data_IF_456655244815
#
_entry.id   IF_456655244815
#
_cell.length_a   1.000
_cell.length_b   1.000
_cell.length_c   1.000
_cell.angle_alpha   90.00
_cell.angle_beta   90.00
_cell.angle_gamma   90.00
#
_symmetry.space_group_name_H-M   'P 1'
#
loop_
_entity.id
_entity.type
_entity.pdbx_description
1 polymer ?
#
# COMPACT_ATOMS: atom_id res chain seq x y z
N UNK A 1 39.70 -32.00 -25.52
CA UNK A 1 40.79 -32.18 -24.43
C UNK A 1 40.26 -32.43 -23.19
N UNK A 2 39.89 -32.91 -22.62
CA UNK A 2 40.43 -34.27 -21.82
C UNK A 2 41.01 -33.74 -20.85
N UNK A 3 40.61 -33.73 -19.66
CA UNK A 3 41.22 -34.50 -18.46
C UNK A 3 40.11 -34.36 -17.27
N UNK A 4 39.79 -35.94 -16.94
CA UNK A 4 39.51 -36.40 -15.34
C UNK A 4 40.65 -36.42 -15.20
N UNK A 5 39.94 -36.35 -13.12
CA UNK A 5 40.88 -37.03 -12.50
C UNK A 5 40.21 -36.77 -11.16
N UNK A 6 39.20 -37.84 -10.35
CA UNK A 6 39.19 -38.87 -9.59
C UNK A 6 40.13 -38.61 -8.53
N UNK A 7 39.45 -39.25 -7.16
CA UNK A 7 40.16 -40.05 -6.21
C UNK A 7 39.18 -39.76 -4.65
N UNK A 8 38.81 -40.39 -3.83
CA UNK A 8 38.93 -41.47 -2.66
C UNK A 8 38.98 -40.86 -1.45
N UNK A 9 38.16 -41.40 -0.77
CA UNK A 9 38.05 -42.43 0.16
C UNK A 9 38.06 -41.66 1.43
N UNK A 10 37.44 -41.88 2.29
CA UNK A 10 36.77 -43.17 3.28
C UNK A 10 36.87 -43.08 4.57
N UNK A 11 36.08 -43.43 5.17
CA UNK A 11 35.77 -44.29 6.71
C UNK A 11 35.55 -43.01 7.42
N UNK A 12 34.07 -43.58 8.51
CA UNK A 12 33.78 -45.08 9.43
C UNK A 12 34.35 -44.51 10.75
N UNK A 13 33.34 -44.68 11.62
CA UNK A 13 33.50 -45.32 13.02
C UNK A 13 32.94 -44.19 13.71
N UNK A 14 31.93 -44.20 14.82
CA UNK A 14 31.23 -45.19 15.71
C UNK A 14 30.89 -44.97 16.57
N UNK A 15 29.60 -45.30 16.84
CA UNK A 15 28.83 -45.70 17.80
C UNK A 15 29.23 -45.05 19.37
N UNK A 16 27.71 -44.81 20.56
CA UNK A 16 27.62 -45.42 21.45
C UNK A 16 27.88 -43.59 22.52
N UNK A 17 26.95 -43.63 23.14
CA UNK A 17 25.83 -43.84 24.08
C UNK A 17 25.10 -42.53 25.05
N UNK A 18 24.19 -42.73 24.99
CA UNK A 18 23.15 -43.20 26.32
C UNK A 18 23.39 -41.95 27.43
N UNK A 19 22.18 -41.55 27.32
CA UNK A 19 21.34 -41.54 28.75
C UNK A 19 21.19 -40.36 29.56
N UNK A 20 20.08 -39.86 30.00
CA UNK A 20 20.08 -38.90 31.61
C UNK A 20 19.65 -37.61 31.22
N UNK A 21 18.30 -37.41 30.38
CA UNK A 21 17.48 -36.14 30.51
C UNK A 21 15.99 -36.30 31.44
N UNK A 22 16.20 -36.23 32.73
CA UNK A 22 15.14 -36.28 33.50
C UNK A 22 14.42 -34.78 33.55
N UNK A 23 13.27 -34.75 33.47
CA UNK A 23 11.95 -33.95 33.85
C UNK A 23 12.34 -32.10 34.32
N UNK A 24 12.03 -31.53 33.39
CA UNK A 24 11.81 -29.96 33.68
C UNK A 24 10.89 -29.59 32.36
N UNK A 25 10.17 -29.77 32.10
CA UNK A 25 9.48 -29.74 31.33
C UNK A 25 7.30 -29.20 30.99
N UNK A 26 6.78 -29.43 32.10
CA UNK A 26 5.74 -28.99 32.58
C UNK A 26 4.97 -27.75 32.88
N UNK A 27 5.98 -26.74 33.42
CA UNK A 27 5.43 -26.07 34.44
C UNK A 27 5.41 -24.58 33.57
N UNK A 28 5.62 -24.40 32.13
CA UNK A 28 5.68 -23.33 31.56
C UNK A 28 4.20 -23.70 30.06
N UNK A 29 3.84 -24.53 30.38
CA UNK A 29 2.65 -24.84 29.21
C UNK A 29 1.22 -24.39 30.12
N UNK A 30 1.04 -24.10 31.25
CA UNK A 30 -0.18 -23.12 31.91
C UNK A 30 0.30 -22.18 31.70
N UNK A 31 0.69 -21.55 31.94
CA UNK A 31 0.75 -19.86 31.57
C UNK A 31 0.28 -19.45 30.60
N UNK A 32 0.70 -20.08 29.72
CA UNK A 32 0.30 -19.89 28.29
C UNK A 32 -1.43 -20.24 27.54
N UNK A 33 -1.86 -20.88 28.62
CA UNK A 33 -3.20 -21.35 28.18
C UNK A 33 -3.92 -20.21 29.12
N UNK A 34 -3.56 -19.51 29.76
CA UNK A 34 -4.29 -18.57 30.80
C UNK A 34 -4.67 -17.58 30.02
N UNK A 35 -3.39 -16.82 29.64
CA UNK A 35 -3.56 -15.53 28.98
C UNK A 35 -4.02 -15.65 27.89
N UNK A 36 -3.84 -16.70 27.24
CA UNK A 36 -5.12 -17.17 25.39
C UNK A 36 -6.47 -17.25 26.46
N UNK A 37 -6.99 -17.58 27.52
CA UNK A 37 -8.53 -17.29 28.13
C UNK A 37 -8.63 -16.22 28.56
N UNK A 38 -7.63 -15.21 28.80
CA UNK A 38 -7.78 -13.89 29.05
C UNK A 38 -8.31 -13.43 28.40
N UNK A 39 -7.78 -13.33 27.03
CA UNK A 39 -7.90 -12.56 26.03
C UNK A 39 -9.03 -13.33 24.94
N UNK A 40 -9.21 -14.50 25.14
CA UNK A 40 -10.59 -15.00 24.22
C UNK A 40 -12.09 -13.86 25.10
N UNK A 41 -11.80 -14.08 26.66
CA UNK A 41 -13.11 -13.54 26.94
C UNK A 41 -13.14 -11.89 26.87
N UNK A 42 -12.02 -10.98 26.52
CA UNK A 42 -11.88 -9.62 25.99
C UNK A 42 -12.55 -9.61 24.56
N UNK A 43 -12.61 -10.73 24.01
CA UNK A 43 -13.28 -10.53 22.25
C UNK A 43 -14.72 -10.61 22.03
N UNK A 44 -15.64 -10.58 23.58
CA UNK A 44 -16.59 -11.09 23.65
C UNK A 44 -17.67 -9.76 23.43
N UNK A 45 -17.25 -8.50 23.89
CA UNK A 45 -17.86 -7.44 24.41
C UNK A 45 -17.44 -6.07 23.62
N UNK A 46 -16.70 -5.58 22.57
CA UNK A 46 -16.30 -4.58 22.26
C UNK A 46 -17.75 -4.08 21.75
N UNK A 47 -18.24 -3.58 22.64
CA UNK A 47 -19.31 -1.89 22.62
C UNK A 47 -18.30 -1.06 22.33
N UNK A 48 -18.51 -0.24 21.34
CA UNK A 48 -17.67 0.85 20.83
C UNK A 48 -17.25 1.89 22.39
N UNK A 49 -16.23 2.07 23.12
CA UNK A 49 -15.96 2.74 23.83
C UNK A 49 -16.96 4.15 23.77
N UNK A 50 -17.43 4.68 24.25
CA UNK A 50 -18.33 6.03 24.36
C UNK A 50 -17.32 6.63 24.65
N UNK A 51 -16.98 7.70 24.01
CA UNK A 51 -15.87 8.81 23.73
C UNK A 51 -14.76 9.11 24.44
N UNK A 52 -13.79 8.62 24.35
CA UNK A 52 -12.76 9.07 25.33
C UNK A 52 -11.80 10.15 24.87
N UNK A 53 -13.13 11.24 24.60
CA UNK A 53 -12.82 12.48 24.22
C UNK A 53 -14.13 13.63 25.37
N UNK A 54 -14.05 14.12 26.35
CA UNK A 54 -14.85 14.77 26.64
C UNK A 54 -15.23 15.88 25.81
N UNK A 55 -16.98 15.99 25.22
CA UNK A 55 -17.46 16.83 24.60
C UNK A 55 -17.71 16.14 22.96
N UNK A 56 -17.10 15.15 22.95
CA UNK A 56 -17.28 14.30 21.57
C UNK A 56 -17.98 13.46 21.57
N UNK A 57 -19.87 13.46 20.86
CA UNK A 57 -20.54 12.08 20.81
C UNK A 57 -20.32 11.12 20.37
N UNK A 58 -20.49 9.81 20.61
CA UNK A 58 -19.58 8.77 19.95
C UNK A 58 -20.90 9.18 17.55
N UNK A 59 -19.92 9.37 17.00
CA UNK A 59 -20.89 9.60 15.68
C UNK A 59 -20.94 10.80 15.01
N UNK A 60 -20.41 11.80 16.16
CA UNK A 60 -20.22 13.06 15.45
C UNK A 60 -18.86 13.32 14.51
N UNK A 61 -19.23 13.74 13.35
CA UNK A 61 -17.98 13.91 12.32
C UNK A 61 -17.66 15.26 12.78
N UNK A 62 -16.09 15.24 13.03
CA UNK A 62 -16.02 16.67 13.60
C UNK A 62 -16.55 17.65 12.19
N UNK A 63 -17.24 18.83 12.65
CA UNK A 63 -17.50 19.98 11.68
C UNK A 63 -16.36 20.00 10.63
N UNK A 64 -16.81 20.17 9.41
CA UNK A 64 -16.12 20.61 8.36
C UNK A 64 -16.45 21.85 8.07
N UNK A 65 -15.75 22.86 8.06
CA UNK A 65 -16.43 24.43 7.91
C UNK A 65 -17.71 24.00 6.60
N UNK A 66 -17.72 23.59 6.10
CA UNK A 66 -18.64 23.41 4.57
C UNK A 66 -19.95 23.26 5.69
N UNK A 67 -20.75 23.95 5.26
CA UNK A 67 -22.30 24.42 5.84
C UNK A 67 -23.87 23.50 5.68
N UNK A 68 -23.42 22.32 4.57
CA UNK A 68 -24.21 21.32 4.31
C UNK A 68 -23.67 20.13 4.29
N UNK A 69 -22.72 19.23 4.88
CA UNK A 69 -22.36 18.40 4.78
C UNK A 69 -23.29 17.66 6.04
N UNK A 70 -24.13 16.38 5.57
CA UNK A 70 -25.12 15.37 6.25
C UNK A 70 -24.05 14.95 7.72
N UNK A 71 -23.70 14.47 8.62
CA UNK A 71 -23.80 13.65 9.76
C UNK A 71 -23.43 12.93 9.48
N UNK A 72 -22.26 12.04 8.54
CA UNK A 72 -22.24 10.84 8.44
C UNK A 72 -21.35 10.55 9.33
N UNK A 73 -20.88 9.42 10.21
CA UNK A 73 -20.30 8.90 10.89
C UNK A 73 -18.98 8.29 10.07
N UNK A 74 -18.36 8.64 11.13
CA UNK A 74 -16.20 8.42 10.32
C UNK A 74 -16.49 7.03 9.71
N UNK A 75 -16.81 6.05 10.08
CA UNK A 75 -16.45 5.22 9.45
C UNK A 75 -17.28 4.33 8.05
N UNK A 76 -18.32 5.66 8.14
CA UNK A 76 -19.26 5.62 6.83
C UNK A 76 -18.85 6.71 5.75
N UNK A 77 -17.95 7.80 6.05
CA UNK A 77 -17.76 8.80 4.83
C UNK A 77 -17.31 8.18 3.60
N UNK A 78 -16.59 7.05 3.60
CA UNK A 78 -16.04 6.91 2.29
C UNK A 78 -17.52 6.28 1.60
N UNK A 79 -17.88 5.49 1.93
CA UNK A 79 -19.13 4.55 1.45
C UNK A 79 -20.19 6.02 1.05
N UNK A 80 -20.21 6.90 1.83
CA UNK A 80 -21.36 8.19 1.73
C UNK A 80 -20.47 8.47 0.19
N UNK A 81 -19.15 9.04 0.49
CA UNK A 81 -18.70 9.72 -0.91
C UNK A 81 -18.43 8.85 -1.36
N UNK A 82 -18.60 7.64 -2.01
CA UNK A 82 -18.21 6.70 -3.40
C UNK A 82 -20.04 6.70 -3.74
N UNK A 83 -21.11 7.04 -3.04
CA UNK A 83 -22.35 6.84 -3.09
C UNK A 83 -22.84 8.47 -3.75
N UNK A 84 -22.00 9.15 -3.81
CA UNK A 84 -22.28 10.66 -4.06
C UNK A 84 -21.90 11.29 -5.36
N UNK A 85 -20.74 10.39 -5.14
CA UNK A 85 -19.21 11.01 -6.24
C UNK A 85 -20.38 10.65 -8.11
N UNK A 86 -20.61 12.05 -8.56
CA UNK A 86 -21.13 12.27 -10.05
C UNK A 86 -19.19 11.74 -10.80
N UNK A 87 -20.24 10.36 -11.59
CA UNK A 87 -19.25 9.53 -12.32
C UNK A 87 -19.22 9.99 -13.59
N UNK A 88 -18.01 10.18 -14.03
CA UNK A 88 -18.09 10.93 -15.58
C UNK A 88 -18.12 9.72 -16.75
N UNK A 89 -18.99 10.37 -17.73
CA UNK A 89 -19.26 9.01 -18.86
C UNK A 89 -17.86 8.39 -19.28
N UNK A 90 -18.53 7.60 -20.30
CA UNK A 90 -17.25 6.78 -20.59
C UNK A 90 -16.31 7.74 -21.65
N UNK A 91 -17.47 8.07 -22.97
CA UNK A 91 -17.61 8.98 -23.49
C UNK A 91 -17.16 10.50 -23.32
N UNK A 92 -17.05 10.78 -22.17
CA UNK A 92 -16.76 12.28 -22.02
C UNK A 92 -15.52 12.14 -21.74
N UNK A 93 -14.45 11.16 -20.99
CA UNK A 93 -13.33 10.90 -19.90
C UNK A 93 -12.02 11.36 -20.99
N UNK A 94 -12.30 11.33 -22.29
CA UNK A 94 -11.05 12.22 -22.94
C UNK A 94 -10.99 13.50 -23.13
N UNK A 95 -11.84 14.25 -22.42
CA UNK A 95 -11.97 15.53 -22.38
C UNK A 95 -10.86 15.87 -21.22
N UNK A 96 -11.01 14.94 -20.31
CA UNK A 96 -10.49 15.50 -18.66
C UNK A 96 -8.63 14.85 -19.11
N UNK A 97 -8.40 16.08 -18.44
CA UNK A 97 -6.59 15.72 -18.12
C UNK A 97 -6.58 15.81 -16.93
N UNK A 98 -5.43 14.90 -16.33
CA UNK A 98 -4.76 14.27 -15.30
C UNK A 98 -4.02 14.38 -14.93
N UNK A 99 -3.42 15.14 -14.05
CA UNK A 99 -1.60 15.22 -13.78
C UNK A 99 -1.34 14.25 -12.74
N UNK A 100 -0.54 13.53 -12.93
CA UNK A 100 0.18 13.05 -12.24
C UNK A 100 1.61 12.78 -11.80
N UNK A 101 2.12 13.21 -10.55
CA UNK A 101 3.14 13.91 -10.18
C UNK A 101 4.09 12.31 -9.19
N UNK A 102 4.51 12.02 -9.63
CA UNK A 102 5.47 10.56 -9.50
C UNK A 102 4.96 9.36 -10.19
N UNK A 103 6.16 8.80 -10.16
CA UNK A 103 5.84 7.22 -10.64
C UNK A 103 6.44 6.13 -10.17
N UNK A 104 6.34 6.10 -8.86
CA UNK A 104 6.00 5.16 -8.24
C UNK A 104 5.04 4.14 -8.19
N UNK A 105 5.03 3.03 -7.34
CA UNK A 105 4.09 2.14 -6.69
C UNK A 105 2.38 2.79 -7.11
N UNK A 106 2.34 4.09 -6.51
CA UNK A 106 1.09 4.65 -6.41
C UNK A 106 0.83 5.43 -7.42
N UNK A 107 1.89 6.46 -8.14
CA UNK A 107 1.13 7.07 -9.06
C UNK A 107 1.40 6.40 -10.38
N UNK A 108 2.02 5.61 -10.53
CA UNK A 108 2.23 4.76 -11.99
C UNK A 108 1.14 3.67 -11.85
N UNK A 109 0.42 3.37 -10.70
CA UNK A 109 -0.44 2.69 -10.92
C UNK A 109 -1.62 3.00 -11.14
N UNK A 110 -2.12 4.37 -10.62
CA UNK A 110 -2.99 5.65 -10.73
C UNK A 110 -3.10 6.10 -12.45
N UNK A 111 -1.87 6.23 -12.74
CA UNK A 111 -1.66 6.81 -14.00
C UNK A 111 -2.50 5.29 -15.33
N UNK A 112 -1.48 4.70 -15.16
CA UNK A 112 -2.22 3.38 -15.79
C UNK A 112 -3.61 3.12 -16.06
N UNK A 113 -4.03 3.28 -14.11
CA UNK A 113 -5.54 2.76 -14.44
C UNK A 113 -6.33 3.61 -14.67
N UNK A 114 -6.08 5.02 -15.35
CA UNK A 114 -6.54 6.43 -15.24
C UNK A 114 -6.45 6.50 -16.99
N UNK A 115 -5.57 6.03 -18.06
CA UNK A 115 -5.58 5.52 -18.85
C UNK A 115 -6.24 4.25 -19.24
N UNK A 116 -6.23 3.73 -18.58
CA UNK A 116 -7.30 2.22 -19.07
C UNK A 116 -8.45 2.67 -19.02
N UNK A 117 -9.31 3.82 -17.88
CA UNK A 117 -10.24 4.16 -18.31
C UNK A 117 -10.42 5.29 -19.27
N UNK A 118 -9.45 6.05 -19.84
CA UNK A 118 -9.62 6.59 -21.20
C UNK A 118 -9.44 7.94 -21.28
N UNK A 119 -8.74 8.40 -19.62
CA UNK A 119 -8.71 9.52 -19.25
C UNK A 119 -7.35 9.74 -20.07
N UNK A 120 -7.55 11.36 -20.55
CA UNK A 120 -5.44 11.46 -20.85
C UNK A 120 -4.76 11.86 -19.70
N UNK A 121 -3.70 11.28 -19.92
CA UNK A 121 -2.93 11.38 -18.67
C UNK A 121 -1.58 12.18 -18.43
N UNK A 122 -1.21 12.81 -18.20
CA UNK A 122 0.42 13.35 -17.92
C UNK A 122 0.89 12.82 -16.80
N UNK A 123 1.47 12.13 -17.28
CA UNK A 123 2.61 11.60 -15.99
C UNK A 123 3.67 12.13 -15.57
N UNK A 124 4.47 12.64 -14.40
CA UNK A 124 5.87 13.47 -14.12
C UNK A 124 6.92 12.86 -13.54
N UNK A 125 7.92 12.69 -14.05
CA UNK A 125 8.74 11.63 -12.50
C UNK A 125 10.22 12.88 -13.14
N UNK A 126 10.92 13.32 -11.69
CA UNK A 126 12.02 13.40 -12.11
C UNK A 126 13.53 12.25 -12.00
N UNK A 127 12.74 11.26 -12.08
CA UNK A 127 13.87 10.28 -12.42
C UNK A 127 14.10 10.49 -14.37
N UNK A 128 15.23 9.60 -14.42
CA UNK A 128 14.98 8.99 -16.21
C UNK A 128 13.91 8.02 -16.58
N UNK A 129 13.46 7.29 -15.97
CA UNK A 129 12.58 6.14 -15.99
C UNK A 129 11.42 5.96 -14.73
N UNK A 130 10.13 5.47 -14.95
CA UNK A 130 9.34 5.18 -14.40
C UNK A 130 9.80 4.34 -13.29
N UNK A 131 10.53 3.17 -13.24
CA UNK A 131 10.89 2.26 -12.52
C UNK A 131 11.64 2.48 -11.78
N UNK A 132 12.39 3.76 -11.85
CA UNK A 132 13.55 3.87 -10.63
C UNK A 132 12.86 4.96 -9.46
N UNK A 133 11.87 4.70 -9.17
CA UNK A 133 11.24 5.39 -7.99
C UNK A 133 11.57 4.58 -6.84
N UNK A 134 12.00 4.75 -5.75
CA UNK A 134 12.22 4.61 -4.48
C UNK A 134 11.23 3.20 -3.74
N UNK A 135 10.05 2.69 -4.17
CA UNK A 135 9.42 1.39 -4.00
C UNK A 135 10.07 0.37 -4.29
N UNK A 136 11.23 0.28 -5.49
CA UNK A 136 11.96 -0.72 -5.10
C UNK A 136 13.27 -0.95 -4.58
N UNK A 137 13.05 -0.19 -3.19
CA UNK A 137 14.04 -0.63 -2.21
C UNK A 137 13.51 -1.56 -1.45
N UNK A 138 12.10 -1.51 -1.27
CA UNK A 138 10.83 -2.40 -0.32
C UNK A 138 10.83 -3.93 -0.85
N UNK A 139 11.32 -4.56 0.02
CA UNK A 139 11.42 -6.23 -0.26
C UNK A 139 10.92 -6.91 0.25
N UNK A 140 10.32 -6.49 1.96
CA UNK A 140 9.89 -7.17 2.58
C UNK A 140 8.60 -8.25 2.10
N UNK A 141 7.52 -6.76 1.78
CA UNK A 141 6.13 -7.75 0.93
C UNK A 141 5.15 -6.63 1.27
N UNK A 142 3.89 -7.24 1.17
CA UNK A 142 2.62 -6.26 1.69
C UNK A 142 1.70 -6.61 2.19
N UNK A 143 1.05 -5.82 3.40
CA UNK A 143 0.45 -6.46 4.53
C UNK A 143 -0.69 -6.12 3.65
N UNK A 144 -1.82 -7.43 4.19
CA UNK A 144 -3.18 -6.97 3.69
C UNK A 144 -3.65 -8.44 3.98
N UNK A 145 -4.81 -8.03 4.92
CA UNK A 145 -5.63 -8.52 5.82
C UNK A 145 -6.99 -9.27 4.95
N UNK A 146 -7.01 -10.59 4.62
CA UNK A 146 -7.49 -11.44 3.69
C UNK A 146 -8.50 -12.20 4.55
N UNK A 147 -8.54 -11.90 5.82
CA UNK A 147 -9.91 -12.82 7.09
C UNK A 147 -9.18 -14.26 6.71
N UNK A 148 -7.72 -14.47 6.93
CA UNK A 148 -7.76 -15.89 6.87
C UNK A 148 -8.37 -16.54 8.50
N UNK A 149 -8.81 -17.50 8.20
CA UNK A 149 -9.82 -18.15 9.35
C UNK A 149 -9.30 -18.57 10.42
N UNK A 150 -7.79 -19.84 9.88
CA UNK A 150 -6.36 -19.81 10.67
C UNK A 150 -6.13 -18.56 11.81
N UNK A 151 -5.80 -17.70 11.70
CA UNK A 151 -5.02 -16.39 11.91
C UNK A 151 -6.24 -15.36 12.75
N UNK A 152 -7.19 -16.03 12.74
CA UNK A 152 -7.99 -15.05 13.06
C UNK A 152 -7.62 -13.38 12.90
N UNK A 153 -7.28 -13.40 11.24
CA UNK A 153 -7.00 -11.82 11.11
C UNK A 153 -7.69 -11.21 10.30
N UNK A 154 -7.94 -9.68 10.34
CA UNK A 154 -9.07 -9.08 9.63
C UNK A 154 -8.65 -7.65 9.21
N UNK A 155 -9.53 -6.63 8.62
CA UNK A 155 -9.20 -5.61 8.37
C UNK A 155 -8.89 -4.67 9.76
N UNK A 156 -9.58 -4.82 11.01
CA UNK A 156 -9.67 -4.01 12.63
C UNK A 156 -8.34 -4.29 12.86
N UNK A 157 -7.91 -5.83 12.97
CA UNK A 157 -6.13 -6.37 13.46
C UNK A 157 -5.36 -6.02 12.55
N UNK A 158 -5.44 -5.71 11.42
CA UNK A 158 -4.21 -5.11 10.38
C UNK A 158 -4.43 -3.65 10.77
N UNK A 159 -5.76 -2.74 11.02
CA UNK A 159 -5.68 -1.68 11.19
C UNK A 159 -4.91 -1.14 12.44
N UNK A 160 -5.35 -2.04 13.41
CA UNK A 160 -4.82 -1.71 15.08
C UNK A 160 -3.34 -2.12 15.19
N UNK A 161 -2.48 -2.92 14.10
CA UNK A 161 -1.19 -3.03 13.85
C UNK A 161 -0.39 -2.05 13.25
N UNK A 162 -1.33 -1.22 12.53
CA UNK A 162 -0.86 -0.41 11.99
C UNK A 162 -0.75 0.85 12.17
N UNK A 163 -1.86 1.25 13.74
CA UNK A 163 -1.93 2.09 14.20
C UNK A 163 -0.75 2.24 15.52
N UNK A 164 -0.86 0.86 15.99
CA UNK A 164 0.45 0.68 17.15
C UNK A 164 1.67 0.84 16.56
N UNK A 165 2.14 0.31 15.35
CA UNK A 165 3.12 0.22 14.38
C UNK A 165 3.91 2.01 14.41
N UNK A 166 2.72 2.73 13.71
CA UNK A 166 3.13 4.44 13.79
C UNK A 166 3.01 4.73 14.93
N UNK A 167 3.59 4.03 15.92
CA UNK A 167 3.46 4.72 17.20
C UNK A 167 2.07 5.62 18.05
N UNK A 168 1.08 5.24 17.21
CA UNK A 168 -0.32 6.31 17.65
C UNK A 168 -0.41 7.82 17.15
N UNK A 169 0.58 7.62 15.81
CA UNK A 169 0.77 9.31 15.69
C UNK A 169 -0.17 8.78 14.28
N UNK A 170 -0.24 7.82 14.02
CA UNK A 170 -1.49 8.37 12.23
C UNK A 170 -2.60 8.56 12.68
N UNK A 171 -3.41 8.91 11.47
CA UNK A 171 -4.85 9.15 11.04
C UNK A 171 -5.63 7.78 10.94
N UNK A 172 -6.17 7.23 12.19
CA UNK A 172 -7.12 6.09 12.29
C UNK A 172 -7.77 5.73 11.29
N UNK A 173 -8.44 6.63 10.77
CA UNK A 173 -9.41 6.52 9.49
C UNK A 173 -8.78 6.46 8.31
N UNK A 174 -7.36 6.87 7.91
CA UNK A 174 -6.60 6.76 6.84
C UNK A 174 -6.05 4.96 7.08
N UNK A 175 -6.10 4.51 8.06
CA UNK A 175 -4.96 3.35 8.82
C UNK A 175 -6.32 2.14 8.30
N UNK A 176 -7.78 2.39 8.69
CA UNK A 176 -8.96 1.84 8.31
C UNK A 176 -9.18 1.68 6.95
N UNK A 177 -8.99 2.65 6.74
CA UNK A 177 -9.06 2.37 4.95
C UNK A 177 -8.17 1.61 4.28
N UNK A 178 -6.86 1.92 4.93
CA UNK A 178 -6.05 1.13 3.71
C UNK A 178 -5.90 -0.27 4.32
N UNK A 179 -6.14 -0.66 5.72
CA UNK A 179 -6.77 -2.29 5.90
C UNK A 179 -7.67 -2.58 5.13
N UNK A 180 -8.73 -2.20 4.53
CA UNK A 180 -9.95 -2.15 3.95
C UNK A 180 -9.76 -2.95 2.30
N UNK A 181 -8.94 -1.35 1.97
CA UNK A 181 -8.47 -1.40 0.18
C UNK A 181 -7.22 -2.53 -0.04
N UNK A 182 -6.55 -2.54 0.97
CA UNK A 182 -5.35 -3.85 0.77
C UNK A 182 -5.60 -4.56 0.41
N UNK A 183 -6.59 -5.58 0.27
CA UNK A 183 -7.39 -7.05 -0.58
C UNK A 183 -7.08 -6.53 -1.79
N UNK A 184 -7.93 -5.96 -2.18
CA UNK A 184 -8.04 -5.26 -3.79
C UNK A 184 -6.88 -4.42 -4.24
N UNK A 185 -6.04 -4.47 -3.65
CA UNK A 185 -4.56 -3.60 -4.62
C UNK A 185 -4.13 -4.77 -4.58
N UNK A 186 -3.76 -6.03 -3.85
CA UNK A 186 -3.08 -7.30 -3.76
C UNK A 186 -3.67 -8.06 -5.26
N UNK A 187 -4.79 -7.72 -4.89
CA UNK A 187 -5.39 -8.89 -6.46
C UNK A 187 -5.45 -7.84 -7.68
N UNK A 188 -5.59 -6.64 -7.42
CA UNK A 188 -5.05 -5.47 -8.83
C UNK A 188 -3.77 -5.87 -9.48
N UNK A 189 -2.31 -5.95 -8.24
CA UNK A 189 -0.94 -6.22 -8.43
C UNK A 189 -1.44 -7.46 -8.95
N UNK A 190 -1.94 -8.31 -8.77
CA UNK A 190 -1.74 -10.29 -9.22
C UNK A 190 -2.16 -9.60 -10.63
N UNK A 191 -3.30 -9.23 -10.96
CA UNK A 191 -3.76 -9.36 -12.20
C UNK A 191 -2.86 -8.37 -13.31
N UNK A 192 -1.86 -7.51 -12.44
CA UNK A 192 -1.12 -6.72 -13.73
C UNK A 192 0.00 -7.66 -14.00
N UNK A 193 0.28 -8.90 -13.19
CA UNK A 193 1.53 -9.77 -13.65
C UNK A 193 2.22 -9.58 -12.88
N UNK A 194 2.44 -9.15 -11.20
CA UNK A 194 2.96 -9.13 -9.97
C UNK A 194 3.16 -10.70 -9.54
N UNK A 195 4.80 -11.57 -9.91
CA UNK A 195 4.97 -12.53 -9.36
C UNK A 195 5.09 -12.90 -8.00
N UNK A 196 4.04 -13.36 -7.32
CA UNK A 196 3.93 -13.06 -5.78
C UNK A 196 3.95 -14.40 -6.46
N UNK A 197 4.42 -15.19 -4.62
CA UNK A 197 4.82 -16.14 -4.16
C UNK A 197 3.60 -16.97 -4.11
N UNK A 198 3.68 -18.32 -4.28
CA UNK A 198 2.29 -19.11 -4.52
C UNK A 198 2.69 -20.62 -3.42
N UNK A 199 1.30 -21.05 -2.44
CA UNK A 199 1.65 -22.11 -2.38
C UNK A 199 1.07 -23.48 -3.10
N UNK A 200 1.13 -24.70 -2.57
CA UNK A 200 1.44 -25.79 -3.60
C UNK A 200 -0.01 -26.07 -4.45
N UNK A 201 -0.73 -25.48 -3.56
CA UNK A 201 -2.56 -25.36 -3.94
C UNK A 201 -2.40 -24.24 -5.11
N UNK A 202 -1.72 -23.50 -5.43
CA UNK A 202 -2.01 -21.96 -6.50
C UNK A 202 -1.69 -20.93 -5.91
N UNK A 203 -3.05 -20.64 -4.70
CA UNK A 203 -3.20 -19.58 -3.81
C UNK A 203 -2.10 -18.66 -3.62
N UNK A 204 -2.11 -17.74 -3.37
CA UNK A 204 -1.09 -17.15 -3.08
C UNK A 204 -0.78 -17.03 -1.72
N UNK A 205 1.10 -17.29 -1.35
CA UNK A 205 1.70 -17.02 -0.08
C UNK A 205 1.27 -16.43 0.70
N UNK A 206 1.64 -16.06 2.01
CA UNK A 206 1.02 -15.49 2.71
C UNK A 206 2.47 -15.81 3.96
N UNK A 207 3.24 -15.03 4.39
CA UNK A 207 4.27 -14.74 5.28
C UNK A 207 4.19 -14.16 7.02
N UNK A 208 4.43 -14.32 7.89
CA UNK A 208 4.30 -13.40 8.89
C UNK A 208 6.09 -12.10 8.84
N UNK A 209 5.71 -11.44 8.92
CA UNK A 209 6.79 -10.04 8.85
C UNK A 209 6.77 -9.29 9.42
N UNK A 210 7.89 -8.34 9.83
CA UNK A 210 7.82 -7.06 10.36
C UNK A 210 7.47 -6.94 11.87
N UNK A 211 7.11 -7.61 12.59
CA UNK A 211 7.00 -7.80 13.84
C UNK A 211 5.33 -8.18 14.04
N UNK A 212 5.15 -8.81 12.75
CA UNK A 212 2.93 -8.94 12.64
C UNK A 212 3.44 -10.38 13.20
N UNK A 213 2.23 -10.73 13.94
CA UNK A 213 2.51 -12.13 14.60
C UNK A 213 1.64 -13.14 13.75
N UNK A 214 0.60 -12.96 12.69
CA UNK A 214 -0.24 -13.10 11.78
C UNK A 214 0.59 -13.28 10.04
N UNK A 215 0.56 -14.51 9.60
CA UNK A 215 0.53 -14.54 8.13
C UNK A 215 -0.39 -14.04 7.04
N UNK A 216 -0.06 -12.37 6.60
CA UNK A 216 -1.01 -11.46 6.19
C UNK A 216 0.16 -11.00 4.98
N UNK A 217 1.27 -11.32 4.93
CA UNK A 217 2.16 -10.49 4.30
C UNK A 217 1.87 -10.92 2.84
N UNK A 218 2.18 -10.48 2.19
CA UNK A 218 2.48 -11.03 0.57
C UNK A 218 3.19 -10.57 0.00
N UNK A 219 4.49 -11.79 -0.97
CA UNK A 219 5.74 -11.30 -0.79
C UNK A 219 6.21 -12.02 -2.39
N UNK A 220 6.95 -11.55 -2.95
CA UNK A 220 7.66 -11.89 -4.33
C UNK A 220 9.12 -12.18 -3.51
N UNK A 221 9.51 -13.47 -3.52
CA UNK A 221 10.91 -14.33 -3.23
C UNK A 221 11.73 -13.02 -3.34
N UNK A 222 12.43 -12.00 -2.17
CA UNK A 222 13.13 -11.19 -1.94
C UNK A 222 13.41 -9.79 -2.55
N UNK A 223 12.38 -9.30 -3.90
CA UNK A 223 12.33 -8.41 -4.37
C UNK A 223 10.99 -7.88 -4.09
N UNK A 224 9.93 -8.02 -3.19
CA UNK A 224 8.78 -7.59 -3.31
C UNK A 224 8.50 -6.02 -4.51
N UNK A 225 9.32 -5.28 -3.79
CA UNK A 225 8.87 -3.73 -4.04
C UNK A 225 9.05 -3.67 -5.49
N UNK A 226 10.29 -4.23 -5.91
CA UNK A 226 11.10 -4.18 -7.46
C UNK A 226 10.03 -5.20 -8.50
N UNK A 227 9.47 -6.21 -7.80
CA UNK A 227 8.63 -6.96 -8.89
C UNK A 227 7.31 -6.04 -9.12
N UNK A 228 6.63 -5.50 -7.57
CA UNK A 228 5.51 -4.72 -7.32
C UNK A 228 5.70 -3.69 -8.64
N UNK A 229 6.75 -2.91 -8.40
CA UNK A 229 7.13 -1.87 -9.01
C UNK A 229 7.30 -1.88 -10.88
N UNK A 230 8.46 -2.50 -11.56
CA UNK A 230 7.83 -3.39 -12.67
C UNK A 230 6.59 -3.47 -13.35
N UNK A 231 5.87 -4.79 -12.72
CA UNK A 231 4.79 -4.87 -12.69
C UNK A 231 3.82 -3.32 -13.45
N UNK A 232 4.03 -2.73 -12.22
CA UNK A 232 3.29 -1.03 -12.46
C UNK A 232 4.06 -0.45 -13.68
N UNK A 233 5.12 -0.80 -13.70
CA UNK A 233 5.87 0.16 -14.79
C UNK A 233 5.40 -0.15 -16.04
N UNK A 234 4.96 -1.97 -16.28
CA UNK A 234 4.69 -2.80 -17.53
C UNK A 234 3.09 -2.23 -17.79
N UNK A 235 2.64 -1.85 -17.06
CA UNK A 235 0.88 -1.81 -17.20
C UNK A 235 0.93 0.08 -17.58
N UNK A 236 1.64 0.97 -17.05
CA UNK A 236 1.96 2.20 -17.50
C UNK A 236 2.45 2.39 -18.88
N UNK A 237 3.63 1.57 -19.06
CA UNK A 237 4.21 1.72 -20.51
C UNK A 237 3.22 1.29 -21.33
N UNK A 238 2.18 0.26 -21.39
CA UNK A 238 1.24 -0.36 -22.37
C UNK A 238 0.95 0.79 -22.92
N UNK A 239 0.36 2.04 -21.34
CA UNK A 239 -0.90 2.77 -21.79
C UNK A 239 0.05 3.81 -22.55
N UNK A 240 1.03 4.35 -22.18
CA UNK A 240 2.08 5.34 -22.67
C UNK A 240 2.18 5.00 -24.67
N UNK A 241 2.31 3.73 -24.65
CA UNK A 241 2.24 3.07 -25.93
C UNK A 241 0.72 3.32 -26.90
N UNK A 242 0.17 3.12 -26.41
CA UNK A 242 -1.49 3.09 -26.36
C UNK A 242 -1.81 4.41 -26.99
N UNK A 243 -0.62 5.71 -26.25
CA UNK A 243 -0.99 7.35 -26.33
C UNK A 243 -2.18 7.92 -25.88
N UNK A 244 -2.35 7.46 -24.19
CA UNK A 244 -3.61 7.30 -23.47
C UNK A 244 -2.75 8.02 -22.18
N UNK A 245 -1.39 7.79 -22.03
CA UNK A 245 -0.37 8.53 -20.95
C UNK A 245 0.60 9.10 -21.93
N UNK A 246 0.70 10.63 -21.45
CA UNK A 246 2.27 11.03 -21.57
C UNK A 246 3.29 11.29 -20.49
N UNK A 247 4.12 10.64 -20.51
CA UNK A 247 5.21 10.79 -19.79
C UNK A 247 6.61 11.72 -20.18
N UNK A 248 6.21 12.63 -19.02
CA UNK A 248 7.47 13.79 -18.71
C UNK A 248 8.61 13.53 -17.66
N UNK A 249 9.71 13.03 -18.13
CA UNK A 249 10.90 12.35 -17.04
C UNK A 249 11.82 13.51 -16.71
N UNK A 250 13.01 13.12 -16.10
CA UNK A 250 13.27 14.42 -15.66
C UNK A 250 13.06 15.76 -15.43
N UNK A 251 11.40 15.76 -15.04
CA UNK A 251 10.39 16.96 -14.05
C UNK A 251 10.44 17.08 -12.89
N UNK A 252 11.12 17.98 -11.99
CA UNK A 252 10.40 18.00 -11.00
C UNK A 252 9.23 19.17 -10.38
N UNK A 253 8.64 18.89 -9.06
CA UNK A 253 7.79 19.61 -9.21
C UNK A 253 8.12 20.81 -8.46
N UNK A 254 7.67 21.87 -8.97
CA UNK A 254 8.23 22.92 -8.11
C UNK A 254 6.93 24.00 -7.87
N UNK A 255 5.34 24.18 -7.68
CA UNK A 255 4.34 24.35 -7.20
C UNK A 255 2.64 24.30 -7.85
N UNK A 256 2.05 24.03 -7.60
CA UNK A 256 0.72 23.93 -7.99
C UNK A 256 0.40 25.25 -7.93
N UNK A 257 -0.37 25.33 -9.26
CA UNK A 257 -1.20 26.41 -9.68
C UNK A 257 -2.67 26.10 -8.76
N UNK A 258 -3.07 27.18 -8.15
CA UNK A 258 -4.05 27.74 -7.66
C UNK A 258 -4.62 28.54 -7.57
N UNK A 259 -5.67 28.98 -7.96
CA UNK A 259 -6.64 30.00 -8.27
C UNK A 259 -7.41 29.85 -7.14
N UNK A 260 -8.25 30.78 -7.10
CA UNK A 260 -9.49 31.30 -6.25
C UNK A 260 -10.72 31.73 -6.73
N UNK A 261 -11.52 30.90 -6.85
CA UNK A 261 -13.24 31.37 -7.50
C UNK A 261 -13.77 30.72 -6.38
N UNK A 262 -15.29 31.94 -6.47
CA UNK A 262 -16.42 31.96 -5.22
C UNK A 262 -15.34 31.63 -3.78
N UNK A 263 -14.71 31.93 -3.32
CA UNK A 263 -13.81 31.70 -2.65
C UNK A 263 -13.47 30.38 -2.03
N UNK A 264 -13.03 29.60 -2.85
CA UNK A 264 -13.00 28.31 -3.40
C UNK A 264 -11.71 28.41 -3.78
N UNK A 265 -10.75 27.51 -2.95
CA UNK A 265 -9.50 26.73 -3.97
C UNK A 265 -9.38 25.85 -4.60
N UNK A 266 -9.01 25.98 -5.92
CA UNK A 266 -9.28 24.99 -6.81
C UNK A 266 -7.81 25.02 -7.59
N UNK A 267 -7.38 23.67 -7.68
CA UNK A 267 -6.05 23.25 -8.24
C UNK A 267 -5.82 23.19 -9.72
N UNK A 268 -5.33 23.91 -10.75
CA UNK A 268 -5.70 23.99 -12.32
C UNK A 268 -4.22 23.09 -12.35
N UNK A 269 -3.45 22.81 -11.99
CA UNK A 269 -2.09 22.45 -12.41
C UNK A 269 -0.82 22.30 -11.99
N UNK A 270 0.04 22.40 -12.01
CA UNK A 270 1.58 22.58 -11.37
C UNK A 270 2.26 23.28 -12.17
N UNK A 271 3.54 23.61 -11.46
CA UNK A 271 4.27 24.16 -12.37
C UNK A 271 5.58 23.32 -12.10
N UNK A 272 6.67 22.68 -13.35
CA UNK A 272 7.50 21.90 -13.02
C UNK A 272 9.11 22.37 -13.71
N UNK A 273 10.02 21.93 -13.30
CA UNK A 273 11.05 22.19 -14.09
C UNK A 273 11.99 20.66 -14.61
N UNK A 274 12.73 21.25 -15.87
CA UNK A 274 12.72 20.28 -16.51
C UNK A 274 14.50 20.33 -16.17
N UNK A 275 14.68 18.67 -15.49
CA UNK A 275 16.53 19.33 -14.91
C UNK A 275 17.53 19.06 -15.82
N UNK A 276 17.04 18.84 -17.15
CA UNK A 276 18.23 18.90 -18.48
C UNK A 276 18.42 19.74 -18.86
N UNK A 277 17.27 20.69 -19.40
CA UNK A 277 17.08 22.16 -19.65
C UNK A 277 17.49 23.35 -18.69
N UNK A 278 16.75 23.12 -17.59
CA UNK A 278 16.59 23.84 -16.36
C UNK A 278 15.28 24.70 -16.70
N UNK A 279 14.69 24.77 -17.83
CA UNK A 279 13.27 25.24 -17.94
C UNK A 279 12.23 25.04 -17.26
N UNK A 280 11.74 26.03 -16.66
CA UNK A 280 10.22 26.15 -15.79
C UNK A 280 9.16 26.21 -16.93
N UNK A 281 7.99 25.14 -16.67
CA UNK A 281 6.86 25.28 -17.46
C UNK A 281 5.57 25.13 -17.02
N UNK A 282 4.77 25.69 -17.18
CA UNK A 282 3.13 25.23 -16.39
C UNK A 282 2.48 24.33 -16.88
N UNK A 283 1.86 22.92 -16.78
CA UNK A 283 1.26 22.32 -17.23
C UNK A 283 -0.39 22.50 -16.41
N UNK A 284 -1.40 22.38 -16.97
CA UNK A 284 -2.87 22.68 -16.56
C UNK A 284 -3.33 21.25 -16.94
N UNK A 285 -4.19 21.06 -16.01
CA UNK A 285 -5.24 19.46 -15.90
C UNK A 285 -6.61 20.23 -15.25
N UNK A 286 -7.43 19.03 -15.59
CA UNK A 286 -8.93 19.23 -14.65
C UNK A 286 -8.77 18.65 -12.89
N UNK A 287 -7.75 17.84 -12.95
CA UNK A 287 -7.28 17.41 -11.60
C UNK A 287 -5.84 16.95 -11.34
N UNK A 288 -5.39 16.86 -9.89
CA UNK A 288 -3.89 16.90 -9.88
C UNK A 288 -3.73 15.87 -9.04
N UNK A 289 -2.47 14.88 -9.14
CA UNK A 289 -2.25 13.57 -8.38
C UNK A 289 -0.75 13.60 -7.39
N UNK A 290 -0.83 14.03 -6.58
CA UNK A 290 0.21 14.10 -5.76
C UNK A 290 0.92 12.62 -5.50
N UNK A 291 1.67 11.97 -6.31
CA UNK A 291 2.31 10.75 -5.76
C UNK A 291 3.73 11.03 -5.28
N UNK A 292 4.08 11.53 -4.75
CA UNK A 292 5.74 11.90 -4.68
C UNK A 292 6.44 11.42 -4.08
N UNK A 293 5.70 10.42 -2.92
CA UNK A 293 6.49 8.93 -2.00
C UNK A 293 6.61 10.37 -0.52
N UNK A 294 7.44 9.53 0.11
CA UNK A 294 7.80 9.67 1.75
C UNK A 294 9.00 10.98 1.50
N UNK A 295 9.02 11.39 2.69
CA UNK A 295 9.70 12.68 3.10
C UNK A 295 10.98 12.11 3.98
N UNK A 296 11.58 11.48 3.29
CA UNK A 296 13.16 10.55 4.02
C UNK A 296 14.09 11.77 3.51
N UNK A 297 14.49 12.09 2.64
CA UNK A 297 15.34 13.25 2.35
C UNK A 297 15.52 14.35 2.76
N UNK A 298 13.97 14.74 3.64
CA UNK A 298 13.92 16.10 4.24
C UNK A 298 14.18 16.57 5.56
N UNK A 299 13.79 14.81 5.97
CA UNK A 299 13.75 14.56 8.07
C UNK A 299 15.05 13.37 7.74
N UNK A 300 16.12 14.17 8.54
CA UNK A 300 17.60 13.01 9.31
C UNK A 300 17.17 12.32 10.69
#
# INVERSE_FOLDING_TARGET
MTTSISGLSGNQGGEQRNAAAGTQGAAQTQDSAQDSKQDAKRSGDFRQPESACPGVTPGHVLESNEPNRDEVRMKDMWQHQKDHMNLVSPLNRRKFTVLVVGTGLSGGAAAAALGELGYNVKAFTYHDAPRRAHSIAAQGGVNSARGKKVDNDGAYRHTKDTVKGGDYRCRESDCWRLAIESVRVIDHMNAIGAPFAREYGGTLATRSFGGVQVSRTYYTRGQTGQQLQLSTASALQRQIHLGNVEIFTHHDLMDLIITEKDGKKHCEGIVTRNLITGEIAPFTGHAVILATGGYGNVYH
#
